data_IF_264234526915
#
_entry.id   IF_264234526915
#
_cell.length_a   1.000
_cell.length_b   1.000
_cell.length_c   1.000
_cell.angle_alpha   90.00
_cell.angle_beta   90.00
_cell.angle_gamma   90.00
#
_symmetry.space_group_name_H-M   'P 1'
#
loop_
_entity.id
_entity.type
_entity.pdbx_description
1 polymer ?
#
# COMPACT_ATOMS: atom_id res chain seq x y z
N UNK A 1 8.51 -11.05 -5.60
CA UNK A 1 8.58 -10.66 -4.44
C UNK A 1 6.99 -11.22 -4.27
N UNK A 2 6.32 -12.07 -3.37
CA UNK A 2 5.25 -12.28 -2.79
C UNK A 2 4.57 -11.54 -2.51
N UNK A 3 2.92 -11.28 -2.51
CA UNK A 3 2.20 -10.47 -2.19
C UNK A 3 1.32 -11.04 -1.04
N UNK A 4 1.32 -10.14 0.25
CA UNK A 4 0.55 -10.87 1.11
C UNK A 4 -0.18 -9.89 2.02
N UNK A 5 -1.63 -10.26 1.77
CA UNK A 5 -2.59 -8.94 2.12
C UNK A 5 -3.15 -9.26 3.91
N UNK A 6 -2.75 -8.27 4.47
CA UNK A 6 -3.46 -8.89 5.86
C UNK A 6 -5.12 -8.90 5.57
N UNK A 7 -6.31 -9.64 6.48
CA UNK A 7 -7.43 -8.96 6.40
C UNK A 7 -8.30 -7.71 5.70
N UNK A 8 -7.79 -6.89 6.50
CA UNK A 8 -7.81 -5.45 6.12
C UNK A 8 -7.46 -4.50 5.09
N UNK A 9 -6.11 -5.02 4.74
CA UNK A 9 -5.84 -5.01 3.53
C UNK A 9 -6.37 -5.51 2.18
N UNK A 10 -6.96 -6.78 2.90
CA UNK A 10 -7.96 -7.38 1.46
C UNK A 10 -9.03 -6.69 1.25
N UNK A 11 -9.94 -6.69 2.20
CA UNK A 11 -10.77 -5.93 2.31
C UNK A 11 -11.35 -4.51 1.52
N UNK A 12 -9.92 -3.57 1.52
CA UNK A 12 -9.89 -2.20 1.60
C UNK A 12 -9.39 -3.19 -0.64
N UNK A 13 -8.95 -3.39 -0.56
CA UNK A 13 -8.43 -3.86 -2.46
C UNK A 13 -9.72 -4.24 -2.75
N UNK A 14 -10.38 -5.23 -2.16
CA UNK A 14 -11.94 -5.79 -2.76
C UNK A 14 -12.49 -4.69 -2.76
N UNK A 15 -12.98 -3.58 -1.99
CA UNK A 15 -13.77 -2.16 -2.10
C UNK A 15 -13.47 -1.45 -3.34
N UNK A 16 -12.05 -1.39 -3.63
CA UNK A 16 -12.04 -0.44 -5.18
C UNK A 16 -12.36 -1.33 -6.12
N UNK A 17 -12.42 -2.55 -6.25
CA UNK A 17 -12.76 -3.63 -7.66
C UNK A 17 -14.19 -3.16 -7.58
N UNK A 18 -15.18 -2.86 -6.76
CA UNK A 18 -16.41 -2.34 -7.42
C UNK A 18 -16.48 -0.57 -7.39
N UNK A 19 -15.74 -0.17 -6.63
CA UNK A 19 -16.06 1.47 -6.43
C UNK A 19 -15.26 2.39 -7.19
N UNK A 20 -14.16 2.04 -7.68
CA UNK A 20 -13.66 2.58 -8.50
C UNK A 20 -12.37 1.98 -9.24
N UNK A 21 -12.56 1.24 -10.19
CA UNK A 21 -10.95 0.69 -11.14
C UNK A 21 -10.25 1.38 -11.31
N UNK A 22 -10.32 2.83 -11.54
CA UNK A 22 -9.16 3.73 -12.14
C UNK A 22 -8.25 3.50 -10.44
N UNK A 23 -8.85 3.87 -9.09
CA UNK A 23 -8.29 3.46 -7.84
C UNK A 23 -7.45 2.27 -7.47
N UNK A 24 -8.33 0.99 -8.29
CA UNK A 24 -7.10 -0.25 -7.97
C UNK A 24 -6.41 -0.22 -9.24
N UNK A 25 -6.35 0.05 -10.25
CA UNK A 25 -5.12 0.28 -11.05
C UNK A 25 -3.82 1.14 -10.43
N UNK A 26 -4.30 2.15 -10.09
CA UNK A 26 -3.29 3.02 -8.97
C UNK A 26 -2.67 2.28 -8.03
N UNK A 27 -3.40 1.26 -7.49
CA UNK A 27 -2.65 0.69 -6.15
C UNK A 27 -1.82 -0.80 -6.69
N UNK A 28 -2.36 -1.33 -8.02
CA UNK A 28 -1.79 -2.56 -8.83
C UNK A 28 -0.31 -1.51 -9.30
N UNK A 29 -0.15 -0.77 -9.76
CA UNK A 29 0.93 -0.19 -10.37
C UNK A 29 1.83 0.39 -8.83
N UNK A 30 1.33 0.59 -7.99
CA UNK A 30 2.12 0.96 -6.81
C UNK A 30 2.53 -0.41 -5.99
N UNK A 31 1.95 -1.34 -6.19
CA UNK A 31 2.46 -2.94 -5.58
C UNK A 31 3.50 -3.18 -6.60
N UNK A 32 3.69 -3.45 -7.88
CA UNK A 32 4.62 -3.75 -8.61
C UNK A 32 5.80 -2.85 -8.29
N UNK A 33 5.31 -1.18 -8.65
CA UNK A 33 6.91 -0.99 -8.34
C UNK A 33 7.46 -1.04 -6.67
N UNK A 34 6.93 -1.54 -5.85
CA UNK A 34 7.43 -1.68 -4.56
C UNK A 34 8.34 -3.39 -4.44
N UNK A 35 7.28 -4.11 -5.48
CA UNK A 35 8.22 -4.94 -5.46
C UNK A 35 9.85 -5.12 -6.68
N UNK A 36 10.05 -4.22 -7.48
CA UNK A 36 11.29 -3.72 -7.72
C UNK A 36 11.70 -2.81 -7.69
N UNK A 37 11.60 -1.85 -6.74
CA UNK A 37 12.40 -0.68 -6.34
C UNK A 37 12.14 -0.54 -4.69
N UNK A 38 11.48 -1.47 -3.89
CA UNK A 38 11.73 -1.39 -2.56
C UNK A 38 10.60 -0.38 -2.00
N UNK A 39 11.34 0.04 -1.01
CA UNK A 39 11.30 1.65 -0.37
C UNK A 39 11.50 2.92 -1.01
N UNK A 40 11.84 2.49 -2.62
CA UNK A 40 12.45 3.76 -3.13
C UNK A 40 10.87 3.86 -4.57
N UNK A 41 10.73 4.91 -5.06
CA UNK A 41 9.51 4.95 -6.28
C UNK A 41 8.98 5.89 -6.40
N UNK A 42 7.56 5.81 -7.10
CA UNK A 42 6.71 6.15 -7.51
C UNK A 42 5.59 6.35 -6.09
N UNK A 43 4.81 7.08 -6.08
CA UNK A 43 3.94 7.50 -4.71
C UNK A 43 4.45 8.04 -3.35
N UNK A 44 5.52 8.61 -3.63
CA UNK A 44 6.17 9.08 -2.27
C UNK A 44 6.08 8.74 -1.26
N UNK A 45 7.31 7.37 -1.35
CA UNK A 45 7.14 6.64 -0.47
C UNK A 45 7.88 7.24 1.21
N UNK A 46 7.09 6.53 2.16
CA UNK A 46 7.68 7.35 3.54
C UNK A 46 7.68 6.68 4.52
N UNK A 47 8.40 6.57 5.74
CA UNK A 47 8.34 5.88 6.43
C UNK A 47 7.60 5.90 7.38
N UNK A 48 6.84 5.68 8.35
CA UNK A 48 5.62 5.58 9.46
C UNK A 48 6.33 5.19 10.76
N UNK A 49 5.45 5.83 11.84
CA UNK A 49 6.17 6.12 13.08
C UNK A 49 5.64 5.32 14.25
N UNK A 50 5.49 5.38 15.20
CA UNK A 50 4.78 4.83 16.44
C UNK A 50 4.57 3.89 16.23
N UNK A 51 3.22 3.66 16.60
CA UNK A 51 2.55 2.43 16.63
C UNK A 51 2.54 1.86 15.09
N UNK A 52 2.62 2.53 13.82
CA UNK A 52 3.31 1.82 12.58
C UNK A 52 4.97 2.01 12.35
N UNK A 53 5.54 2.12 13.24
CA UNK A 53 7.14 1.75 12.95
C UNK A 53 7.38 0.53 12.38
N UNK A 54 8.08 0.54 11.04
CA UNK A 54 8.67 -0.30 10.08
C UNK A 54 7.71 -0.27 9.01
N UNK A 55 6.39 0.04 9.01
CA UNK A 55 5.94 0.42 7.19
C UNK A 55 5.68 1.31 7.27
N UNK A 56 5.81 1.64 5.92
CA UNK A 56 5.60 2.97 4.87
C UNK A 56 4.47 3.14 4.50
N UNK A 57 4.20 4.47 3.75
CA UNK A 57 3.27 4.84 3.04
C UNK A 57 3.51 4.91 1.83
N UNK A 58 2.52 5.05 0.43
CA UNK A 58 2.48 5.83 -0.80
C UNK A 58 1.25 5.97 -0.79
N UNK A 59 1.26 7.60 -1.63
CA UNK A 59 0.17 8.10 -2.29
C UNK A 59 -0.77 6.97 -3.10
N UNK A 60 -1.76 6.90 -2.71
CA UNK A 60 -3.08 6.24 -4.43
C UNK A 60 -3.47 7.88 -4.67
N UNK A 61 -3.72 8.63 -4.07
CA UNK A 61 -4.48 9.83 -4.38
C UNK A 61 -4.63 10.71 -3.56
N UNK A 62 -5.26 11.51 -3.13
CA UNK A 62 -4.97 12.86 -2.13
C UNK A 62 -5.67 12.39 -0.67
N UNK A 63 -6.62 11.35 -0.58
CA UNK A 63 -7.20 10.93 -0.03
C UNK A 63 -6.94 9.56 0.62
N UNK A 64 -6.19 9.05 -0.15
CA UNK A 64 -5.97 7.48 0.61
C UNK A 64 -4.45 6.88 0.00
N UNK A 65 -4.04 6.06 1.20
CA UNK A 65 -2.82 5.68 1.43
C UNK A 65 -2.60 4.24 0.97
N UNK A 66 -1.27 3.83 0.43
CA UNK A 66 -0.95 2.09 0.37
C UNK A 66 -0.31 2.30 1.49
N UNK A 67 -0.20 1.66 2.91
CA UNK A 67 0.30 0.90 3.83
C UNK A 67 0.64 -0.22 3.54
N UNK A 68 1.99 -0.06 3.88
CA UNK A 68 2.94 -1.80 3.48
C UNK A 68 4.41 -1.90 4.54
N UNK A 69 4.63 -3.15 4.32
CA UNK A 69 6.09 -3.40 4.94
C UNK A 69 6.78 -4.09 3.52
N UNK A 70 8.02 -4.25 3.72
CA UNK A 70 8.64 -5.47 2.77
C UNK A 70 9.83 -5.80 3.50
N UNK A 71 10.10 -7.22 3.49
CA UNK A 71 11.02 -8.30 3.72
C UNK A 71 11.62 -8.76 2.67
N UNK A 72 12.46 -9.62 2.74
CA UNK A 72 13.38 -10.22 1.59
C UNK A 72 12.60 -10.99 0.57
N UNK A 73 11.42 -11.16 0.92
CA UNK A 73 10.43 -12.28 0.09
C UNK A 73 9.04 -12.01 -0.22
N UNK A 74 9.01 -10.78 0.71
CA UNK A 74 7.31 -10.73 0.40
C UNK A 74 7.14 -8.66 1.02
N UNK A 75 5.64 -8.46 -0.15
CA UNK A 75 4.93 -7.28 0.88
C UNK A 75 4.20 -7.26 1.29
N UNK A 76 3.69 -7.01 2.44
CA UNK A 76 3.27 -6.68 3.37
C UNK A 76 1.66 -6.05 3.05
N UNK A 77 0.61 -6.13 2.44
CA UNK A 77 -0.21 -4.70 2.13
C UNK A 77 -1.26 -4.83 3.58
N UNK A 78 -1.28 -3.85 4.62
CA UNK A 78 -1.49 -3.54 5.70
C UNK A 78 -2.87 -2.98 5.13
N UNK A 79 -3.03 -1.72 4.36
CA UNK A 79 -4.29 -1.44 4.19
C UNK A 79 -4.24 -0.76 2.68
N UNK A 80 -5.07 -0.27 2.17
CA UNK A 80 -4.87 0.40 0.95
C UNK A 80 -6.12 1.44 0.80
N UNK A 81 -6.99 2.11 1.52
CA UNK A 81 -7.57 2.88 1.80
C UNK A 81 -7.55 4.18 2.85
N UNK A 82 -8.25 5.11 2.75
CA UNK A 82 -8.36 6.14 4.29
C UNK A 82 -6.82 6.54 3.97
N UNK A 83 -6.70 7.59 5.11
CA UNK A 83 -5.45 8.65 5.13
C UNK A 83 -5.15 7.67 6.64
N UNK A 84 -3.64 7.51 6.51
CA UNK A 84 -3.03 7.33 8.04
C UNK A 84 -2.31 8.67 8.31
N UNK A 85 -3.04 9.06 9.65
CA UNK A 85 -2.45 10.29 9.72
C UNK A 85 -2.22 10.01 11.59
N UNK A 86 -0.96 10.75 12.40
CA UNK A 86 -1.15 10.53 13.56
C UNK A 86 -1.96 11.72 14.28
#
# INVERSE_FOLDING_TARGET
MNKVFTDNGWADYVYWETEDRKTLKKINTLIEDICRNGNTGIGKPEPLVDNLTGYWSRRINDKDRLIYKIDEENVYILACRYHYSK
#
